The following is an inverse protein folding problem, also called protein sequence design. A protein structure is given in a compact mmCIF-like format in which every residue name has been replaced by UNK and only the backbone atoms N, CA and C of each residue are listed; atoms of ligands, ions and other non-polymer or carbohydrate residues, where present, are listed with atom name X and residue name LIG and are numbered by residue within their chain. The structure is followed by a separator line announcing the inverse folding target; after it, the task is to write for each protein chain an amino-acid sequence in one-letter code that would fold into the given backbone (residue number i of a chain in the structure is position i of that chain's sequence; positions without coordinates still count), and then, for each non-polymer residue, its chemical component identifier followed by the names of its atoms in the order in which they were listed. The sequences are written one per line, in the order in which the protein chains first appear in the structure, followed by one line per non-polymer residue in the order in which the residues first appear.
data_IF_565542617224
#
_entry.id   IF_565542617224
#
_cell.length_a   1.000
_cell.length_b   1.000
_cell.length_c   1.000
_cell.angle_alpha   90.00
_cell.angle_beta   90.00
_cell.angle_gamma   90.00
#
_symmetry.space_group_name_H-M   'P 1'
#
loop_
_entity.id
_entity.type
_entity.pdbx_description
1 polymer ?
#
# COMPACT_ATOMS: atom_id res chain seq x y z
N UNK A 1 -28.24 8.16 18.78
CA UNK A 1 -29.50 7.31 19.54
C UNK A 1 -28.51 6.70 20.35
N UNK A 2 -29.14 6.73 21.55
CA UNK A 2 -28.91 6.15 22.66
C UNK A 2 -28.26 4.51 22.23
N UNK A 3 -26.89 4.01 23.20
CA UNK A 3 -26.64 2.63 23.21
C UNK A 3 -27.84 1.54 23.38
N UNK A 4 -27.99 0.27 22.69
CA UNK A 4 -29.02 -0.50 23.21
C UNK A 4 -28.86 -1.01 24.92
N UNK A 5 -29.62 -0.95 25.99
CA UNK A 5 -29.52 -1.68 27.06
C UNK A 5 -28.91 -2.64 26.88
N UNK A 6 -28.38 -3.23 27.81
CA UNK A 6 -28.22 -4.63 27.99
C UNK A 6 -29.02 -5.55 28.22
N UNK A 7 -29.38 -6.74 26.97
CA UNK A 7 -30.25 -7.48 27.09
C UNK A 7 -30.37 -8.13 28.46
N UNK A 8 -29.36 -8.67 29.21
CA UNK A 8 -29.42 -9.40 30.63
C UNK A 8 -30.01 -8.50 31.87
N UNK A 9 -29.52 -7.16 31.43
CA UNK A 9 -29.51 -6.79 32.90
C UNK A 9 -30.25 -5.77 32.85
N UNK A 10 -30.11 -4.90 31.87
CA UNK A 10 -31.44 -3.66 31.69
C UNK A 10 -30.53 -2.62 31.67
N UNK A 11 -29.21 -2.52 32.24
CA UNK A 11 -28.71 -1.33 32.32
C UNK A 11 -28.31 -0.68 31.04
N UNK A 12 -28.03 1.13 31.36
CA UNK A 12 -27.25 1.47 30.26
C UNK A 12 -26.00 2.10 30.42
N UNK A 13 -25.26 1.96 31.43
CA UNK A 13 -23.51 1.74 31.37
C UNK A 13 -23.04 1.00 30.77
N UNK A 14 -23.32 0.82 30.03
CA UNK A 14 -22.16 -0.08 28.46
C UNK A 14 -20.54 0.60 28.53
N UNK A 15 -19.77 -0.74 28.72
CA UNK A 15 -18.13 -0.14 28.08
C UNK A 15 -17.98 -0.82 27.08
N UNK A 16 -17.62 -0.48 26.05
CA UNK A 16 -16.54 -1.08 25.24
C UNK A 16 -16.01 -2.08 25.30
N UNK A 17 -15.52 -3.32 25.26
CA UNK A 17 -14.65 -4.02 25.32
C UNK A 17 -14.00 -4.54 24.39
N UNK A 18 -14.62 -4.67 22.97
CA UNK A 18 -14.02 -4.98 22.06
C UNK A 18 -12.80 -3.65 21.36
N UNK A 19 -12.11 -3.84 21.16
CA UNK A 19 -10.87 -3.14 20.42
C UNK A 19 -11.51 -2.70 18.81
N UNK A 20 -10.60 -2.00 18.38
CA UNK A 20 -10.79 -2.04 16.50
C UNK A 20 -9.81 -2.94 16.34
N UNK A 21 -10.74 -3.68 15.05
CA UNK A 21 -10.13 -4.91 14.46
C UNK A 21 -10.21 -4.55 13.09
N UNK A 22 -8.94 -4.73 12.55
CA UNK A 22 -8.79 -4.67 11.03
C UNK A 22 -8.86 -6.04 10.43
N UNK A 23 -9.35 -6.45 9.49
CA UNK A 23 -9.76 -7.73 8.58
C UNK A 23 -8.54 -7.21 7.47
N UNK A 24 -7.69 -8.58 7.53
CA UNK A 24 -7.06 -8.42 6.36
C UNK A 24 -7.47 -9.09 5.14
N UNK A 25 -7.48 -8.28 4.29
CA UNK A 25 -7.99 -8.23 3.02
C UNK A 25 -7.10 -9.54 2.01
N UNK A 26 -7.56 -10.58 1.48
CA UNK A 26 -7.21 -11.11 0.91
C UNK A 26 -6.11 -10.46 -0.72
N UNK A 27 -5.00 -10.97 -1.29
CA UNK A 27 -4.84 -10.15 -2.37
C UNK A 27 -5.53 -10.40 -3.27
N UNK A 28 -7.06 -10.90 -3.60
CA UNK A 28 -7.95 -11.30 -4.58
C UNK A 28 -8.96 -10.05 -3.99
N UNK A 29 -8.91 -9.91 -2.86
CA UNK A 29 -10.33 -8.42 -2.08
C UNK A 29 -9.38 -7.83 -3.27
N UNK A 30 -7.84 -7.10 -2.56
CA UNK A 30 -7.43 -5.80 -2.92
C UNK A 30 -6.93 -5.58 -4.31
N UNK A 31 -6.86 -6.69 -5.18
CA UNK A 31 -6.81 -6.81 -6.61
C UNK A 31 -8.32 -6.07 -7.62
N UNK A 32 -9.03 -6.90 -6.78
CA UNK A 32 -10.50 -5.86 -7.31
C UNK A 32 -11.16 -4.86 -6.64
N UNK A 33 -11.08 -4.78 -5.50
CA UNK A 33 -11.01 -3.07 -5.25
C UNK A 33 -10.19 -2.35 -6.13
N UNK A 34 -8.82 -2.41 -6.48
CA UNK A 34 -8.52 -1.58 -7.39
C UNK A 34 -8.70 -1.80 -8.89
N UNK A 35 -9.04 -3.03 -9.18
CA UNK A 35 -9.64 -2.74 -10.68
C UNK A 35 -11.05 -2.42 -10.87
N UNK A 36 -11.91 -2.29 -9.59
CA UNK A 36 -13.27 -1.35 -9.58
C UNK A 36 -12.97 0.20 -9.16
N UNK A 37 -12.14 0.45 -9.12
CA UNK A 37 -11.57 2.52 -9.14
C UNK A 37 -10.97 2.33 -10.46
N UNK A 38 -12.32 3.12 -10.95
CA UNK A 38 -12.01 3.67 -12.44
C UNK A 38 -11.07 4.35 -12.45
N UNK A 39 -10.89 5.78 -11.94
CA UNK A 39 -9.81 6.75 -11.80
C UNK A 39 -8.70 6.62 -12.14
N UNK A 40 -8.39 5.33 -10.79
CA UNK A 40 -7.45 4.62 -10.82
C UNK A 40 -6.45 4.14 -12.19
N UNK A 41 -7.66 2.71 -12.73
CA UNK A 41 -7.52 1.91 -13.86
C UNK A 41 -7.21 2.69 -14.89
N UNK A 42 -7.73 3.81 -15.18
CA UNK A 42 -7.31 5.07 -16.54
C UNK A 42 -6.09 5.54 -16.21
N UNK A 43 -5.94 6.03 -14.90
CA UNK A 43 -4.53 6.56 -14.80
C UNK A 43 -3.43 5.85 -15.14
N UNK A 44 -3.06 4.45 -14.75
CA UNK A 44 -3.05 3.32 -14.96
C UNK A 44 -2.34 3.14 -16.47
N UNK A 45 -3.50 3.11 -17.05
CA UNK A 45 -3.56 3.05 -18.75
C UNK A 45 -3.19 3.53 -19.06
N UNK A 46 -2.85 5.32 -18.79
CA UNK A 46 -1.93 6.26 -19.55
C UNK A 46 -0.77 6.74 -18.65
N UNK A 47 -0.31 5.02 -17.96
CA UNK A 47 0.99 5.75 -17.43
C UNK A 47 0.98 6.62 -16.49
N UNK A 48 0.21 7.02 -15.89
CA UNK A 48 -0.12 7.97 -14.83
C UNK A 48 0.97 8.02 -13.36
N UNK A 49 1.87 8.90 -13.00
CA UNK A 49 2.86 8.32 -12.16
C UNK A 49 2.27 8.41 -10.53
N UNK A 50 1.15 9.15 -10.13
CA UNK A 50 0.75 9.09 -9.37
C UNK A 50 -0.34 8.12 -9.11
N UNK A 51 -0.73 7.75 -10.47
CA UNK A 51 -1.95 5.92 -10.32
C UNK A 51 -0.97 5.15 -9.93
N UNK A 52 0.47 4.99 -10.73
CA UNK A 52 1.51 3.97 -10.20
C UNK A 52 1.93 4.15 -9.14
N UNK A 53 1.96 4.75 -8.41
CA UNK A 53 2.33 5.01 -6.87
C UNK A 53 1.15 4.72 -5.65
N UNK A 54 -0.12 5.03 -6.07
CA UNK A 54 -1.87 4.59 -5.34
C UNK A 54 -1.58 3.42 -5.40
N UNK A 55 -1.33 2.22 -6.85
CA UNK A 55 -1.51 1.24 -7.17
C UNK A 55 -0.26 0.60 -6.14
N UNK A 56 0.95 0.59 -6.37
CA UNK A 56 1.77 0.59 -5.31
C UNK A 56 1.72 0.01 -3.57
N UNK A 57 1.06 1.35 -3.71
CA UNK A 57 0.85 1.35 -2.04
C UNK A 57 -0.63 0.67 -1.61
N UNK A 58 -1.47 0.50 -2.45
CA UNK A 58 -2.55 -0.31 -2.32
C UNK A 58 -2.05 -2.00 -2.29
N UNK A 59 -1.30 -1.96 -3.02
CA UNK A 59 -0.70 -3.98 -3.42
C UNK A 59 0.28 -4.15 -2.24
N UNK A 60 0.94 -3.41 -1.41
CA UNK A 60 1.55 -3.41 -0.51
C UNK A 60 1.04 -3.20 1.15
N UNK A 61 0.10 -3.06 0.88
CA UNK A 61 -1.07 -2.79 1.90
C UNK A 61 -0.96 -1.59 2.86
N UNK A 62 -0.51 -0.66 1.79
CA UNK A 62 0.26 0.70 2.55
C UNK A 62 1.57 0.86 3.36
N UNK A 63 2.04 0.00 3.13
CA UNK A 63 3.77 -0.64 3.87
C UNK A 63 4.31 0.49 3.14
N UNK A 64 5.30 1.43 4.13
CA UNK A 64 6.09 2.40 3.47
C UNK A 64 7.47 2.14 2.53
N UNK A 65 7.18 2.73 1.30
CA UNK A 65 8.47 2.40 0.85
C UNK A 65 9.62 1.94 1.55
N UNK A 66 10.83 1.18 0.85
CA UNK A 66 12.12 1.06 1.25
C UNK A 66 12.93 3.11 1.76
N UNK A 67 13.60 2.96 2.19
CA UNK A 67 14.02 4.68 2.70
C UNK A 67 14.79 4.77 1.18
N UNK A 68 15.19 3.92 0.53
CA UNK A 68 16.25 3.42 -0.68
C UNK A 68 15.58 3.82 -1.73
N UNK A 69 14.09 3.70 -2.06
CA UNK A 69 12.88 4.09 -2.44
C UNK A 69 12.07 5.53 -2.35
N UNK A 70 12.17 5.97 -1.60
CA UNK A 70 11.01 7.04 -0.86
C UNK A 70 11.15 8.28 -1.60
N UNK A 71 12.41 8.79 -1.79
CA UNK A 71 12.54 9.84 -2.80
C UNK A 71 11.85 9.64 -4.26
N UNK A 72 11.94 8.42 -5.10
CA UNK A 72 11.20 8.16 -5.88
C UNK A 72 9.31 7.98 -6.15
N UNK A 73 9.15 7.93 -4.84
CA UNK A 73 7.92 7.40 -4.26
C UNK A 73 7.09 8.72 -4.08
N UNK A 74 7.93 9.61 -3.53
CA UNK A 74 7.49 11.11 -3.09
C UNK A 74 7.43 11.75 -4.55
N UNK A 75 8.09 11.92 -5.68
CA UNK A 75 7.97 12.43 -6.74
C UNK A 75 6.90 11.84 -7.51
N UNK A 76 6.73 10.56 -7.57
CA UNK A 76 5.59 10.29 -8.45
C UNK A 76 4.33 9.84 -8.03
N UNK A 77 4.27 10.12 -6.46
CA UNK A 77 3.23 10.76 -6.28
C UNK A 77 2.91 12.15 -6.23
N UNK A 78 3.77 13.30 -6.70
CA UNK A 78 3.78 14.58 -6.97
C UNK A 78 3.15 14.52 -8.63
N UNK A 79 3.30 13.26 -9.62
CA UNK A 79 3.20 13.32 -11.14
C UNK A 79 4.30 13.58 -11.60
N UNK A 80 5.51 13.29 -11.36
CA UNK A 80 6.55 13.30 -11.72
C UNK A 80 7.40 12.54 -11.64
N UNK A 81 7.73 12.16 -12.99
CA UNK A 81 8.35 10.87 -13.33
C UNK A 81 10.01 11.09 -13.13
N UNK A 82 10.70 10.50 -12.01
CA UNK A 82 11.47 10.58 -11.63
C UNK A 82 12.82 9.17 -12.24
N UNK A 83 12.81 9.39 -13.92
CA UNK A 83 13.23 8.69 -14.94
C UNK A 83 14.86 8.31 -14.82
N UNK A 84 15.44 9.32 -14.27
CA UNK A 84 16.89 9.00 -13.81
C UNK A 84 17.24 8.59 -12.46
N UNK A 85 16.73 8.60 -11.30
CA UNK A 85 16.98 7.84 -9.95
C UNK A 85 16.37 6.10 -10.44
N UNK A 86 15.23 6.49 -10.95
CA UNK A 86 14.84 4.53 -11.20
C UNK A 86 15.70 3.67 -11.97
N UNK A 87 16.50 4.58 -13.05
CA UNK A 87 17.78 3.98 -13.85
C UNK A 87 18.74 3.74 -12.88
N UNK A 88 19.45 4.44 -12.36
CA UNK A 88 20.61 4.75 -11.25
C UNK A 88 20.08 3.20 -10.78
N UNK A 89 18.71 3.22 -9.63
CA UNK A 89 18.60 2.57 -8.84
C UNK A 89 18.60 1.25 -9.70
N UNK A 90 17.83 0.90 -10.69
CA UNK A 90 18.12 -0.45 -11.36
C UNK A 90 19.53 -0.58 -11.77
N UNK A 91 20.20 0.04 -11.90
CA UNK A 91 21.85 -0.13 -12.75
C UNK A 91 22.39 -0.33 -10.96
N UNK A 92 22.17 -0.07 -10.12
CA UNK A 92 22.91 -0.38 -8.84
C UNK A 92 22.44 -1.61 -8.58
N UNK A 93 21.22 -2.26 -8.69
CA UNK A 93 20.30 -3.08 -8.12
C UNK A 93 21.18 -4.33 -8.90
N UNK A 94 21.17 -4.15 -10.42
CA UNK A 94 21.57 -4.89 -11.37
C UNK A 94 22.96 -5.53 -11.48
N UNK A 95 24.02 -4.53 -11.04
CA UNK A 95 25.29 -4.44 -10.55
C UNK A 95 25.65 -5.38 -9.17
N UNK A 96 24.19 -5.93 -8.68
CA UNK A 96 24.78 -6.40 -6.85
C UNK A 96 24.64 -7.88 -7.31
N UNK A 97 24.68 -8.39 -8.32
CA UNK A 97 24.73 -9.94 -8.93
C UNK A 97 25.76 -10.62 -9.31
N UNK A 98 27.06 -10.24 -8.13
CA UNK A 98 27.97 -10.80 -8.65
C UNK A 98 28.67 -10.98 -7.50
N UNK A 99 28.43 -11.73 -6.08
CA UNK A 99 29.46 -12.44 -5.36
C UNK A 99 28.61 -12.45 -4.37
N UNK A 100 28.56 -13.71 -4.55
CA UNK A 100 28.37 -15.29 -3.52
C UNK A 100 28.94 -15.96 -4.18
N UNK A 101 30.60 -15.90 -3.35
CA UNK A 101 31.28 -17.04 -3.00
C UNK A 101 30.80 -18.18 -1.86
N UNK A 102 30.35 -19.59 -2.90
CA UNK A 102 29.90 -20.11 -1.87
C UNK A 102 31.71 -20.87 -1.71
N UNK A 103 31.73 -20.85 -0.12
CA UNK A 103 32.84 -21.35 0.82
C UNK A 103 32.56 -21.59 1.77
N UNK A 104 32.37 -23.22 2.52
CA UNK A 104 33.05 -23.96 3.93
C UNK A 104 32.04 -23.85 4.64
#
# INVERSE_FOLDING_TARGET
MPPPPCPCCGNSKLERIFSTFSVQKTYGDVYEDILSDRELTQGMMRDDPRALAEWNRRMTGGEKSPPEYEEITERMEKGEWPVAQIEKKKKEFSGQGESEPESG
#
